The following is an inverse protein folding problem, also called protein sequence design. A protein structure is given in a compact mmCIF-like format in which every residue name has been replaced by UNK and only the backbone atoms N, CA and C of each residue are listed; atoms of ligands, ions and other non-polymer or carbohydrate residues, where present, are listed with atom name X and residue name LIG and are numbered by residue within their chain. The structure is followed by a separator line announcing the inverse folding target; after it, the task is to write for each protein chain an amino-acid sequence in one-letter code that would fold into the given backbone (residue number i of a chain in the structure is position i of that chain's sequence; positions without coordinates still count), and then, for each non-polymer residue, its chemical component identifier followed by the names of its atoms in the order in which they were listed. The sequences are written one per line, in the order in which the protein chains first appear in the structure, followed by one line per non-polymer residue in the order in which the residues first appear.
data_IF_233827761183
#
_entry.id   IF_233827761183
#
_cell.length_a   1.000
_cell.length_b   1.000
_cell.length_c   1.000
_cell.angle_alpha   90.00
_cell.angle_beta   90.00
_cell.angle_gamma   90.00
#
_symmetry.space_group_name_H-M   'P 1'
#
loop_
_entity.id
_entity.type
_entity.pdbx_description
1 polymer ?
#
# COMPACT_ATOMS: atom_id res chain seq x y z
N UNK A 1 12.14 20.75 -8.12
CA UNK A 1 11.74 19.64 -7.56
C UNK A 1 10.39 19.62 -7.12
N UNK A 2 9.08 19.40 -7.99
CA UNK A 2 7.90 19.57 -6.92
C UNK A 2 7.74 17.53 -6.44
N UNK A 3 7.77 18.02 -5.12
CA UNK A 3 7.41 16.59 -4.07
C UNK A 3 6.32 16.43 -4.68
N UNK A 4 6.20 15.38 -4.83
CA UNK A 4 4.61 14.54 -5.54
C UNK A 4 4.48 14.04 -3.52
N UNK A 5 3.72 13.96 -3.31
CA UNK A 5 3.44 13.07 -1.62
C UNK A 5 3.76 11.75 -1.94
N UNK A 6 4.51 10.84 -2.18
CA UNK A 6 4.60 9.30 -2.43
C UNK A 6 3.83 8.33 -1.50
N UNK A 7 2.52 8.57 -2.61
CA UNK A 7 1.49 7.90 -1.99
C UNK A 7 1.35 6.07 -2.77
N UNK A 8 0.90 5.28 -2.42
CA UNK A 8 0.84 4.11 -2.89
C UNK A 8 -0.16 4.46 -4.14
N UNK A 9 0.46 3.92 -5.42
CA UNK A 9 -0.14 4.05 -6.45
C UNK A 9 -1.41 3.00 -6.67
N UNK A 10 -2.79 3.33 -7.47
CA UNK A 10 -3.95 2.87 -7.51
C UNK A 10 -3.69 1.35 -8.10
N UNK A 11 -2.32 0.83 -8.95
CA UNK A 11 -1.85 -0.28 -9.04
C UNK A 11 -1.38 -1.02 -8.04
N UNK A 12 -0.63 -0.53 -7.14
CA UNK A 12 -0.15 -1.17 -5.96
C UNK A 12 -1.44 -1.29 -4.65
N UNK A 13 -1.61 -0.44 -4.79
CA UNK A 13 -2.95 -0.52 -3.62
C UNK A 13 -3.95 -1.86 -4.27
N UNK A 14 -4.08 -1.88 -5.10
CA UNK A 14 -5.58 -3.20 -6.03
C UNK A 14 -4.56 -3.99 -6.10
N UNK A 15 -2.84 -4.40 -6.41
CA UNK A 15 -2.41 -5.62 -5.50
C UNK A 15 -2.09 -6.26 -4.10
N UNK A 16 -2.20 -4.80 -3.49
CA UNK A 16 -2.42 -5.60 -1.91
C UNK A 16 -3.69 -5.23 -1.25
N UNK A 17 -4.45 -5.21 -2.14
CA UNK A 17 -6.36 -5.84 -1.69
C UNK A 17 -6.34 -7.15 -2.09
N UNK A 18 -5.90 -7.70 -3.32
CA UNK A 18 -5.25 -9.05 -3.89
C UNK A 18 -4.57 -10.03 -2.68
N UNK A 19 -3.57 -9.29 -2.12
CA UNK A 19 -2.66 -10.34 -0.93
C UNK A 19 -3.26 -10.18 -0.02
N UNK A 20 -4.52 -9.21 0.31
CA UNK A 20 -5.15 -9.12 1.89
C UNK A 20 -6.66 -9.75 1.83
N UNK A 21 -6.97 -10.57 0.32
CA UNK A 21 -8.01 -11.26 0.08
C UNK A 21 -7.74 -12.53 -0.26
N UNK A 22 -5.85 -12.95 -0.69
CA UNK A 22 -6.06 -14.12 -0.79
C UNK A 22 -5.65 -15.58 0.43
N UNK A 23 -6.30 -16.60 0.82
CA UNK A 23 -5.97 -17.02 1.83
C UNK A 23 -4.52 -18.00 1.86
N UNK A 24 -3.87 -17.99 0.63
CA UNK A 24 -2.65 -18.40 0.64
C UNK A 24 -1.08 -17.22 0.52
N UNK A 25 -1.92 -16.19 0.98
CA UNK A 25 -1.36 -15.24 0.96
C UNK A 25 -0.34 -15.48 2.65
N UNK A 26 1.13 -15.61 3.10
CA UNK A 26 1.53 -15.57 4.01
C UNK A 26 1.38 -14.20 5.56
N UNK A 27 1.79 -14.38 6.59
CA UNK A 27 1.13 -12.96 7.40
C UNK A 27 2.45 -11.93 6.72
N UNK A 28 3.47 -12.10 6.35
CA UNK A 28 4.62 -11.32 6.18
C UNK A 28 4.05 -10.42 5.08
N UNK A 29 3.57 -11.36 3.74
CA UNK A 29 2.94 -10.35 2.40
C UNK A 29 1.56 -9.53 2.95
N UNK A 30 0.85 -10.31 3.92
CA UNK A 30 -0.64 -9.21 4.66
C UNK A 30 -0.05 -7.90 5.19
N UNK A 31 0.95 -8.25 5.87
CA UNK A 31 1.60 -6.82 6.98
C UNK A 31 2.20 -5.98 6.04
N UNK A 32 2.68 -6.02 5.39
CA UNK A 32 3.08 -5.23 3.69
C UNK A 32 2.18 -4.92 3.12
N UNK A 33 1.08 -5.60 2.44
CA UNK A 33 0.18 -5.27 1.66
C UNK A 33 -1.09 -4.27 3.03
N UNK A 34 -0.88 -4.72 3.92
CA UNK A 34 -1.73 -3.41 5.04
C UNK A 34 -0.89 -2.41 4.89
N UNK A 35 0.34 -2.42 5.15
CA UNK A 35 1.29 -0.79 5.09
C UNK A 35 1.39 -0.13 4.13
N UNK A 36 1.16 -0.46 2.94
CA UNK A 36 1.10 0.27 1.60
C UNK A 36 -0.81 0.78 1.33
N UNK A 37 -1.62 0.09 1.69
CA UNK A 37 -2.87 0.71 2.44
C UNK A 37 -3.07 1.81 2.68
N UNK A 38 -2.45 1.64 3.85
CA UNK A 38 -2.23 2.53 5.12
C UNK A 38 -1.32 3.48 4.97
N UNK A 39 -0.94 4.16 3.54
CA UNK A 39 0.11 5.00 3.60
C UNK A 39 -0.72 6.31 3.21
N UNK A 40 -0.26 6.99 3.72
CA UNK A 40 -1.17 8.55 3.64
C UNK A 40 -0.11 9.12 3.57
N UNK A 41 -0.28 10.59 2.42
CA UNK A 41 0.52 11.60 1.74
C UNK A 41 0.52 12.24 3.26
N UNK A 42 2.23 12.48 2.57
CA UNK A 42 2.34 13.55 4.06
C UNK A 42 2.44 14.65 3.84
N UNK A 43 1.15 15.23 4.16
CA UNK A 43 0.74 16.84 4.25
C UNK A 43 1.37 17.76 4.72
N UNK A 44 2.72 17.74 5.04
CA UNK A 44 3.23 18.80 5.12
C UNK A 44 4.19 19.77 4.09
N UNK A 45 3.70 20.57 3.38
CA UNK A 45 3.99 21.29 2.86
C UNK A 45 5.01 22.35 3.34
#
# INVERSE_FOLDING_TARGET
MAKKPEVTSKAAATAASKVLRDPKSSAAAKTAAASALTQRPNRKK
#
